data_IF_536965926626
#
_entry.id   IF_536965926626
#
_cell.length_a   1.000
_cell.length_b   1.000
_cell.length_c   1.000
_cell.angle_alpha   90.00
_cell.angle_beta   90.00
_cell.angle_gamma   90.00
#
_symmetry.space_group_name_H-M   'P 1'
#
loop_
_entity.id
_entity.type
_entity.pdbx_description
1 polymer ?
#
# COMPACT_ATOMS: atom_id res chain seq x y z
N UNK A 1 7.07 -5.94 -8.65
CA UNK A 1 6.52 -6.01 -7.26
C UNK A 1 4.67 -5.03 -7.91
N UNK A 2 3.68 -6.15 -7.70
CA UNK A 2 2.73 -6.30 -8.00
C UNK A 2 1.53 -4.99 -7.29
N UNK A 3 2.21 -3.75 -7.69
CA UNK A 3 1.78 -3.03 -6.94
C UNK A 3 1.13 -1.89 -7.78
N UNK A 4 0.02 -1.44 -8.54
CA UNK A 4 -0.45 -0.86 -8.90
C UNK A 4 -0.53 0.34 -8.68
N UNK A 5 -0.65 1.63 -9.97
CA UNK A 5 -0.27 3.03 -9.47
C UNK A 5 1.06 3.80 -8.88
N UNK A 6 1.85 2.83 -8.56
CA UNK A 6 3.34 3.52 -8.21
C UNK A 6 4.08 2.89 -9.63
N UNK A 7 4.73 3.93 -10.36
CA UNK A 7 5.90 3.79 -11.05
C UNK A 7 7.34 3.16 -10.68
N UNK A 8 7.54 2.87 -11.51
CA UNK A 8 9.07 1.51 -11.21
C UNK A 8 9.95 2.36 -10.67
N UNK A 9 10.17 3.69 -10.55
CA UNK A 9 10.98 4.28 -10.07
C UNK A 9 10.66 4.87 -8.74
N UNK A 10 8.82 5.00 -8.51
CA UNK A 10 8.33 4.97 -7.21
C UNK A 10 8.89 3.26 -6.59
N UNK A 11 8.42 2.44 -6.94
CA UNK A 11 8.64 0.67 -6.49
C UNK A 11 10.19 0.65 -5.98
N UNK A 12 10.82 1.23 -7.16
CA UNK A 12 12.17 0.69 -6.39
C UNK A 12 13.16 1.76 -5.08
N UNK A 13 12.63 2.97 -5.05
CA UNK A 13 12.73 3.95 -3.55
C UNK A 13 11.68 3.49 -2.50
N UNK A 14 10.29 3.14 -2.62
CA UNK A 14 9.75 2.11 -1.51
C UNK A 14 10.45 1.10 -1.33
N UNK A 15 11.24 0.21 -2.20
CA UNK A 15 11.89 -0.94 -1.12
C UNK A 15 13.67 -0.29 -1.00
N UNK A 16 14.01 0.64 -1.11
CA UNK A 16 15.30 1.30 -0.25
C UNK A 16 14.37 1.95 0.97
N UNK A 17 13.73 2.81 1.11
CA UNK A 17 12.69 3.10 2.09
C UNK A 17 12.59 1.95 3.31
N UNK A 18 11.74 0.80 2.56
CA UNK A 18 11.40 -0.48 3.20
C UNK A 18 12.91 -1.11 4.36
N UNK A 19 13.92 -0.76 3.22
CA UNK A 19 15.50 -1.37 4.14
C UNK A 19 15.48 -0.62 5.02
N UNK A 20 15.53 0.39 4.67
CA UNK A 20 16.92 1.49 5.55
C UNK A 20 15.79 1.39 6.84
N UNK A 21 14.20 1.50 6.90
CA UNK A 21 13.84 0.60 8.23
C UNK A 21 13.71 -0.58 8.62
N UNK A 22 14.47 -1.33 8.61
CA UNK A 22 14.47 -2.66 9.19
C UNK A 22 13.55 -3.85 8.25
N UNK A 23 12.89 -3.10 7.04
CA UNK A 23 11.89 -4.53 6.65
C UNK A 23 12.55 -4.95 5.52
N UNK A 24 11.90 -5.74 5.27
CA UNK A 24 12.70 -7.20 4.47
C UNK A 24 11.17 -6.68 3.29
N UNK A 25 11.69 -5.99 1.95
CA UNK A 25 10.81 -5.60 1.07
C UNK A 25 9.50 -6.52 0.56
N UNK A 26 10.60 -7.75 0.07
CA UNK A 26 9.51 -9.15 -0.28
C UNK A 26 8.88 -9.36 0.75
N UNK A 27 9.18 -9.58 2.05
CA UNK A 27 8.33 -9.89 3.65
C UNK A 27 6.77 -9.29 3.62
N UNK A 28 6.96 -7.56 3.32
CA UNK A 28 6.01 -6.36 3.45
C UNK A 28 5.13 -6.91 2.01
N UNK A 29 5.78 -7.17 1.48
CA UNK A 29 4.55 -7.28 0.09
C UNK A 29 4.06 -8.55 0.08
N UNK A 30 4.89 -9.70 0.45
CA UNK A 30 3.63 -10.74 0.14
C UNK A 30 2.79 -10.86 1.54
N UNK A 31 2.98 -10.18 2.49
CA UNK A 31 2.30 -10.01 3.95
C UNK A 31 0.76 -9.29 3.20
N UNK A 32 0.87 -7.81 2.89
CA UNK A 32 0.22 -7.22 2.33
C UNK A 32 -0.85 -7.56 1.02
N UNK A 33 -0.33 -8.52 -0.03
CA UNK A 33 -0.67 -9.09 -0.64
C UNK A 33 -1.86 -10.15 -0.21
N UNK A 34 -1.03 -10.88 0.37
CA UNK A 34 -2.04 -11.86 1.46
C UNK A 34 -3.20 -11.31 1.70
N UNK A 35 -2.99 -9.91 3.14
CA UNK A 35 -4.00 -9.37 3.21
C UNK A 35 -4.99 -8.63 2.30
N UNK A 36 -4.50 -8.26 1.11
CA UNK A 36 -5.75 -7.78 0.32
C UNK A 36 -6.65 -8.97 -0.49
N UNK A 37 -5.80 -9.69 -0.64
CA UNK A 37 -6.64 -11.44 -1.21
C UNK A 37 -7.72 -11.47 -0.74
N UNK A 38 -7.61 -11.86 1.41
CA UNK A 38 -8.34 -11.79 2.13
C UNK A 38 -9.80 -10.64 1.77
N UNK A 39 -9.23 -9.63 2.07
CA UNK A 39 -10.10 -8.43 2.05
C UNK A 39 -11.18 -8.54 0.67
N UNK A 40 -10.43 -8.92 -0.47
CA UNK A 40 -11.15 -8.89 -1.67
C UNK A 40 -12.36 -10.38 -1.16
N UNK A 41 -12.19 -11.20 -0.46
CA UNK A 41 -12.74 -12.07 -0.31
C UNK A 41 -13.97 -11.85 0.25
N UNK A 42 -13.84 -11.14 1.51
CA UNK A 42 -14.60 -10.76 2.65
C UNK A 42 -13.91 -12.08 3.66
N UNK A 43 -12.59 -12.34 3.40
CA UNK A 43 -12.16 -12.96 4.91
C UNK A 43 -11.87 -12.57 5.87
N UNK A 44 -11.60 -13.25 6.71
CA UNK A 44 -11.09 -12.59 8.03
C UNK A 44 -9.75 -12.38 7.70
N UNK A 45 -8.49 -10.85 7.87
CA UNK A 45 -7.48 -10.92 7.34
C UNK A 45 -6.30 -11.01 9.16
N UNK A 46 -5.73 -12.51 8.53
CA UNK A 46 -4.85 -12.09 9.67
C UNK A 46 -3.92 -10.90 10.78
N UNK A 47 -3.68 -11.40 11.35
CA UNK A 47 -3.15 -9.77 12.05
C UNK A 47 -1.42 -9.88 11.75
N UNK A 48 -0.62 -10.43 11.31
CA UNK A 48 0.43 -10.20 10.95
C UNK A 48 0.13 -9.42 9.09
N UNK A 49 -0.88 -9.97 8.44
CA UNK A 49 -1.01 -9.34 6.76
C UNK A 49 -1.97 -8.33 7.66
N UNK A 50 -2.29 -8.13 7.97
CA UNK A 50 -2.87 -6.76 8.36
C UNK A 50 -1.78 -5.80 8.68
N UNK A 51 -0.80 -5.91 9.78
CA UNK A 51 0.26 -5.07 9.84
C UNK A 51 0.96 -4.47 9.20
N UNK A 52 1.58 -5.80 7.94
CA UNK A 52 2.21 -5.18 6.93
C UNK A 52 1.50 -4.65 5.54
N UNK A 53 0.57 -4.46 5.72
CA UNK A 53 -0.48 -4.26 4.55
C UNK A 53 -0.53 -2.58 5.48
N UNK A 54 -0.54 -2.32 6.27
CA UNK A 54 -0.75 -0.79 6.86
C UNK A 54 0.56 0.00 6.79
N UNK A 55 1.83 -0.88 7.30
CA UNK A 55 2.95 -0.17 6.97
C UNK A 55 2.92 -0.38 5.87
N UNK A 56 2.65 -0.93 4.63
CA UNK A 56 2.88 -0.57 2.97
C UNK A 56 1.93 0.93 2.85
N UNK A 57 0.78 0.72 3.49
CA UNK A 57 0.15 1.93 2.84
C UNK A 57 0.46 3.15 3.34
N UNK A 58 0.94 2.85 4.98
CA UNK A 58 2.36 4.38 5.49
C UNK A 58 3.46 4.70 4.56
N UNK A 59 4.09 3.85 4.14
CA UNK A 59 5.18 4.00 3.72
C UNK A 59 5.07 4.84 2.33
N UNK A 60 3.80 3.66 1.69
CA UNK A 60 3.84 5.05 0.26
C UNK A 60 2.50 6.12 0.36
N UNK A 61 2.10 6.41 1.48
CA UNK A 61 1.33 7.69 1.42
C UNK A 61 2.38 8.81 2.21
N UNK A 62 3.41 8.13 3.00
CA UNK A 62 4.27 9.15 3.41
C UNK A 62 5.46 9.46 1.93
N UNK A 63 5.54 8.18 1.17
CA UNK A 63 6.73 8.76 0.20
C UNK A 63 6.01 9.65 -0.98
N UNK A 64 4.98 9.76 -0.83
CA UNK A 64 4.09 10.23 -2.71
C UNK A 64 2.67 10.76 -2.15
N UNK A 65 2.34 10.45 -0.93
CA UNK A 65 0.61 11.36 -0.76
C UNK A 65 -0.49 10.09 -1.69
N UNK A 66 -0.25 9.05 -2.19
CA UNK A 66 -1.43 8.45 -2.77
C UNK A 66 -1.35 7.25 -1.71
N UNK A 67 -2.57 7.14 -2.00
CA UNK A 67 -3.71 6.15 -0.79
C UNK A 67 -4.45 4.97 -1.38
N UNK A 68 -4.15 3.54 -0.75
CA UNK A 68 -5.09 2.55 -1.41
C UNK A 68 -6.77 2.72 -2.01
N UNK A 69 -6.96 2.05 -3.02
CA UNK A 69 -7.49 2.41 -3.65
C UNK A 69 -8.85 0.98 -3.71
N UNK A 70 -9.91 0.83 -2.82
CA UNK A 70 -10.48 -0.65 -2.06
C UNK A 70 -9.61 -1.62 -1.34
N UNK A 71 -9.70 -2.69 -1.61
CA UNK A 71 -9.04 -3.65 -1.24
C UNK A 71 -7.81 -4.09 -1.84
N UNK A 72 -7.48 -3.98 -3.41
CA UNK A 72 -6.44 -4.06 -3.67
C UNK A 72 -5.25 -3.13 -4.18
N UNK A 73 -3.94 -3.75 -3.63
CA UNK A 73 -2.52 -3.21 -3.80
C UNK A 73 -2.79 -1.96 -5.08
N UNK A 74 -3.80 -1.11 -4.94
CA UNK A 74 -3.83 -0.24 -6.13
C UNK A 74 -3.96 1.32 -5.37
N UNK A 75 -3.15 2.38 -5.60
CA UNK A 75 -2.44 3.47 -4.86
C UNK A 75 -2.79 4.43 -6.09
N UNK A 76 -3.91 6.10 -5.51
CA UNK A 76 -3.71 7.01 -6.35
C UNK A 76 -3.54 7.91 -4.94
N UNK A 77 -3.49 9.40 -5.93
CA UNK A 77 -3.28 10.35 -5.15
C UNK A 77 -4.99 10.68 -4.48
N UNK A 78 -5.33 11.26 -3.56
CA UNK A 78 -6.91 11.23 -2.90
C UNK A 78 -7.14 12.77 -3.56
N UNK A 79 -7.61 12.30 -4.88
CA UNK A 79 -8.69 14.06 -5.52
C UNK A 79 -9.63 14.39 -4.69
N UNK A 80 -9.08 15.04 -3.64
CA UNK A 80 -10.02 15.38 -2.69
C UNK A 80 -11.08 16.03 -3.85
N UNK A 81 -12.56 15.74 -3.64
CA UNK A 81 -13.36 16.33 -4.60
C UNK A 81 -13.91 17.65 -4.53
N UNK A 82 -12.84 18.73 -4.79
CA UNK A 82 -13.67 20.28 -5.32
C UNK A 82 -14.97 20.34 -5.41
N UNK A 83 -15.82 19.52 -4.88
CA UNK A 83 -16.89 20.26 -5.02
C UNK A 83 -17.65 20.55 -4.18
N UNK A 84 -18.46 21.91 -4.08
CA UNK A 84 -19.07 22.54 -3.23
C UNK A 84 -18.56 23.59 -1.99
N UNK A 85 -17.79 24.85 -2.59
CA UNK A 85 -18.63 25.83 -2.39
C UNK A 85 -18.84 26.65 -3.18
N UNK A 86 -20.22 27.30 -2.87
CA UNK A 86 -21.14 27.93 -3.70
C UNK A 86 -20.24 29.03 -4.46
#
# INVERSE_FOLDING_TARGET
MFIDGLTEHEKHQLAIHLREHDHTPFMVIKHAHAASQCEKRGIEVHPIDRKYLNLLDEAIASLYEKYRQGPGLSYSIHQSTRRGLA
#
